data_IF_547006745873
#
_entry.id   IF_547006745873
#
_cell.length_a   1.000
_cell.length_b   1.000
_cell.length_c   1.000
_cell.angle_alpha   90.00
_cell.angle_beta   90.00
_cell.angle_gamma   90.00
#
_symmetry.space_group_name_H-M   'P 1'
#
loop_
_entity.id
_entity.type
_entity.pdbx_description
1 polymer ?
#
# COMPACT_ATOMS: atom_id res chain seq x y z
N UNK A 1 -18.83 -9.71 7.19
CA UNK A 1 -17.96 -9.46 6.10
C UNK A 1 -17.08 -7.69 6.55
N UNK A 2 -15.82 -7.75 6.09
CA UNK A 2 -15.59 -6.71 6.67
C UNK A 2 -15.78 -6.09 5.70
N UNK A 3 -15.35 -4.70 6.01
CA UNK A 3 -16.16 -3.82 5.80
C UNK A 3 -14.67 -2.78 4.78
N UNK A 4 -14.81 -2.03 4.12
CA UNK A 4 -13.79 -1.45 3.39
C UNK A 4 -12.83 -1.10 4.43
N UNK A 5 -12.77 -0.19 5.67
CA UNK A 5 -12.08 0.38 6.75
C UNK A 5 -11.28 -0.64 7.27
N UNK A 6 -11.77 -1.72 7.95
CA UNK A 6 -11.61 -3.09 8.34
C UNK A 6 -10.46 -3.63 7.58
N UNK A 7 -10.68 -4.19 5.54
CA UNK A 7 -9.98 -4.66 5.02
C UNK A 7 -8.82 -4.10 5.04
N UNK A 8 -8.55 -2.29 4.69
CA UNK A 8 -7.55 -1.71 4.85
C UNK A 8 -6.44 -1.87 6.34
N UNK A 9 -7.25 -1.82 7.28
CA UNK A 9 -6.51 -2.23 8.30
C UNK A 9 -6.34 -3.72 8.41
N UNK A 10 -7.04 -4.62 7.91
CA UNK A 10 -6.35 -5.29 7.64
C UNK A 10 -4.70 -5.88 7.00
N UNK A 11 -4.80 -5.34 5.84
CA UNK A 11 -3.77 -4.59 4.76
C UNK A 11 -2.63 -4.50 5.52
N UNK A 12 -2.90 -2.93 6.43
CA UNK A 12 -1.87 -2.59 7.03
C UNK A 12 -1.50 -3.08 8.32
N UNK A 13 -1.45 -4.31 9.16
CA UNK A 13 -1.23 -4.92 9.79
C UNK A 13 -0.65 -6.18 9.28
N UNK A 14 -0.95 -6.58 8.17
CA UNK A 14 -0.24 -7.74 7.60
C UNK A 14 0.73 -7.37 6.50
N UNK A 15 0.68 -6.44 6.09
CA UNK A 15 1.99 -5.91 4.68
C UNK A 15 2.45 -4.77 5.34
N UNK A 16 1.90 -3.64 5.86
CA UNK A 16 2.88 -2.50 6.23
C UNK A 16 3.86 -2.62 7.25
N UNK A 17 2.50 -3.58 8.47
CA UNK A 17 3.57 -3.80 9.54
C UNK A 17 4.02 -4.33 9.84
N UNK A 18 3.91 -5.65 9.08
CA UNK A 18 4.73 -7.03 9.60
C UNK A 18 6.28 -6.84 8.35
N UNK A 19 6.75 -7.33 9.68
CA UNK A 19 8.33 -7.11 9.07
C UNK A 19 8.74 -7.87 7.75
N UNK A 20 8.47 -9.24 7.59
CA UNK A 20 8.70 -10.52 6.67
C UNK A 20 7.47 -11.13 6.21
N UNK A 21 6.55 -10.42 6.62
CA UNK A 21 5.10 -11.62 6.20
C UNK A 21 4.99 -11.63 4.51
N UNK A 22 4.51 -12.95 4.09
CA UNK A 22 3.82 -12.74 2.62
C UNK A 22 2.50 -12.14 3.33
N UNK A 23 2.28 -11.56 1.55
CA UNK A 23 0.59 -10.71 1.23
C UNK A 23 -0.13 -12.11 1.39
N UNK A 24 -1.57 -11.93 2.12
CA UNK A 24 -2.33 -12.72 2.26
C UNK A 24 -3.61 -13.08 1.12
N UNK A 25 -2.85 -14.39 0.03
CA UNK A 25 -4.13 -13.81 -1.15
C UNK A 25 -5.77 -14.13 -0.56
N UNK A 26 -6.17 -14.01 0.57
CA UNK A 26 -7.46 -13.80 1.02
C UNK A 26 -7.91 -12.01 1.07
N UNK A 27 -6.84 -11.93 1.72
CA UNK A 27 -6.93 -9.99 1.23
C UNK A 27 -7.51 -9.61 -0.14
N UNK A 28 -7.74 -9.93 -1.02
CA UNK A 28 -7.68 -9.56 -2.32
C UNK A 28 -8.61 -10.13 -3.56
N UNK A 29 -9.53 -10.08 -4.18
CA UNK A 29 -10.21 -10.64 -5.01
C UNK A 29 -9.20 -11.37 -6.21
N UNK A 30 -9.30 -12.00 -6.65
CA UNK A 30 -8.54 -12.73 -7.91
C UNK A 30 -8.57 -12.27 -8.87
N UNK A 31 -9.31 -11.46 -9.16
CA UNK A 31 -9.72 -10.15 -10.01
C UNK A 31 -9.22 -8.72 -9.81
N UNK A 32 -8.19 -8.47 -8.55
CA UNK A 32 -7.71 -7.38 -8.02
C UNK A 32 -7.25 -6.59 -9.29
N UNK A 33 -7.44 -5.13 -8.71
CA UNK A 33 -6.47 -4.18 -9.71
C UNK A 33 -6.33 -2.76 -8.81
N UNK A 34 -4.81 -2.89 -9.03
CA UNK A 34 -4.03 -2.03 -8.40
C UNK A 34 -3.49 -0.96 -9.19
N UNK A 35 -3.61 0.36 -8.78
CA UNK A 35 -3.20 1.37 -9.73
C UNK A 35 -2.31 2.26 -8.90
N UNK A 36 -1.07 2.90 -9.62
CA UNK A 36 -0.17 3.85 -8.73
C UNK A 36 -0.19 4.81 -9.62
N UNK A 37 -1.42 6.50 -10.02
CA UNK A 37 -0.84 7.22 -10.61
C UNK A 37 0.43 7.98 -10.89
N UNK A 38 1.15 8.30 -9.63
CA UNK A 38 2.20 8.96 -9.41
C UNK A 38 3.32 8.04 -9.17
N UNK A 39 3.42 6.83 -9.73
CA UNK A 39 4.66 5.78 -9.46
C UNK A 39 5.31 6.59 -10.23
N UNK A 40 7.14 6.07 -9.69
CA UNK A 40 8.21 6.94 -10.69
C UNK A 40 8.34 6.43 -11.83
N UNK A 41 8.57 7.10 -12.49
CA UNK A 41 9.28 6.59 -13.78
C UNK A 41 9.66 5.50 -13.85
N UNK A 42 9.18 4.70 -14.73
CA UNK A 42 9.92 3.25 -15.04
C UNK A 42 9.42 1.98 -14.23
N UNK A 43 8.37 2.81 -13.29
CA UNK A 43 7.17 1.77 -12.52
C UNK A 43 6.16 1.56 -12.92
N UNK A 44 5.35 0.21 -13.38
CA UNK A 44 4.08 0.47 -13.46
C UNK A 44 3.09 0.99 -12.96
N UNK A 45 1.93 1.84 -13.37
CA UNK A 45 0.87 2.34 -12.84
C UNK A 45 -0.21 1.70 -12.62
N UNK A 46 -0.10 0.83 -13.04
CA UNK A 46 -1.57 -0.07 -12.63
C UNK A 46 -0.60 -1.94 -13.24
N UNK A 47 -1.78 -2.66 -12.24
CA UNK A 47 -1.31 -4.13 -12.01
C UNK A 47 -2.88 -5.02 -12.14
N UNK A 48 -2.88 -6.33 -13.11
CA UNK A 48 -4.22 -6.65 -13.05
C UNK A 48 -3.83 -7.80 -12.26
N UNK A 49 -4.93 -8.35 -11.80
CA UNK A 49 -4.92 -9.94 -11.00
C UNK A 49 -3.69 -9.78 -10.07
N UNK A 50 -4.67 -10.59 -8.88
CA UNK A 50 -4.35 -10.90 -7.40
C UNK A 50 -2.50 -11.41 -7.38
N UNK A 51 -2.79 -12.33 -8.46
CA UNK A 51 -0.99 -13.28 -8.93
C UNK A 51 -0.12 -12.38 -8.93
N UNK A 52 -0.67 -11.34 -10.04
CA UNK A 52 0.29 -10.59 -10.56
C UNK A 52 0.86 -9.11 -9.75
N UNK A 53 0.00 -8.73 -8.56
CA UNK A 53 0.08 -7.90 -7.84
C UNK A 53 0.83 -8.44 -6.07
N UNK A 54 0.31 -9.50 -6.06
CA UNK A 54 1.23 -10.29 -4.91
C UNK A 54 2.64 -10.45 -5.93
N UNK A 55 3.00 -10.98 -6.19
CA UNK A 55 4.44 -11.12 -6.84
C UNK A 55 5.32 -10.01 -7.11
N UNK A 56 4.22 -8.65 -7.80
CA UNK A 56 5.11 -7.81 -7.71
C UNK A 56 5.40 -6.94 -6.10
N UNK A 57 4.65 -7.07 -5.29
CA UNK A 57 4.61 -6.54 -4.00
C UNK A 57 5.64 -7.07 -2.98
N UNK A 58 6.18 -8.17 -3.35
CA UNK A 58 6.68 -9.25 -2.52
C UNK A 58 8.50 -8.83 -3.37
N UNK A 59 8.16 -8.72 -4.58
CA UNK A 59 9.68 -8.29 -5.12
C UNK A 59 9.89 -6.97 -4.50
N UNK A 60 9.24 -6.23 -4.69
CA UNK A 60 9.39 -4.56 -4.32
C UNK A 60 10.26 -4.61 -2.81
N UNK A 61 9.25 -5.27 -2.33
CA UNK A 61 9.91 -5.26 -0.88
C UNK A 61 10.93 -5.91 -0.15
N UNK A 62 11.08 -7.10 -0.85
CA UNK A 62 12.62 -7.70 -1.26
C UNK A 62 13.71 -6.51 -1.56
N UNK A 63 13.38 -6.18 -2.47
CA UNK A 63 14.36 -4.84 -3.42
C UNK A 63 15.01 -3.68 -2.44
N UNK A 64 13.71 -3.21 -2.15
CA UNK A 64 13.90 -1.89 -1.64
C UNK A 64 14.06 -1.79 0.09
N UNK A 65 15.29 -0.96 -0.07
CA UNK A 65 16.21 -0.58 1.07
C UNK A 65 15.56 0.09 2.41
N UNK A 66 14.49 -0.31 2.22
CA UNK A 66 13.49 0.31 3.96
C UNK A 66 13.01 -0.67 4.41
N UNK A 67 12.84 -0.45 5.68
CA UNK A 67 11.95 -1.60 6.40
C UNK A 67 11.00 -0.68 7.05
N UNK A 68 9.63 -1.06 6.44
CA UNK A 68 8.82 -0.44 7.41
C UNK A 68 8.03 -1.15 8.42
N UNK A 69 7.86 0.56 9.68
CA UNK A 69 7.78 0.22 10.76
C UNK A 69 6.70 1.09 11.30
N UNK A 70 6.14 1.99 10.56
CA UNK A 70 4.93 2.59 11.05
C UNK A 70 3.82 3.09 9.86
N UNK A 71 2.27 2.34 9.66
CA UNK A 71 1.78 3.38 9.30
C UNK A 71 0.24 3.64 9.78
N UNK A 72 0.32 4.95 9.94
CA UNK A 72 -0.69 5.87 10.87
C UNK A 72 -1.72 6.14 9.70
N UNK A 73 -3.25 5.50 10.24
CA UNK A 73 -4.35 6.31 9.49
C UNK A 73 -4.39 7.74 9.93
N UNK A 74 -4.43 8.79 9.28
CA UNK A 74 -4.57 10.16 9.85
C UNK A 74 -5.68 10.59 9.28
N UNK A 75 -6.58 10.16 8.31
CA UNK A 75 -7.94 10.54 7.81
C UNK A 75 -8.43 8.87 7.18
N UNK A 76 -9.71 8.75 7.49
CA UNK A 76 -10.72 7.86 6.82
C UNK A 76 -11.53 8.09 6.50
N UNK A 77 -12.52 8.61 4.94
CA UNK A 77 -13.44 9.13 4.80
C UNK A 77 -14.39 8.16 4.10
N UNK A 78 -15.54 8.02 4.27
CA UNK A 78 -16.96 7.14 3.56
C UNK A 78 -16.85 8.04 2.09
N UNK A 79 -17.27 7.03 1.48
CA UNK A 79 -17.70 7.65 -0.06
C UNK A 79 -19.59 7.17 0.01
N UNK A 80 -19.89 7.68 -0.87
CA UNK A 80 -21.77 7.57 -1.63
C UNK A 80 -21.34 5.70 -1.68
N UNK A 81 -21.03 5.47 -2.23
CA UNK A 81 -20.84 4.09 -2.14
C UNK A 81 -20.14 3.04 -0.90
N UNK A 82 -20.94 2.58 -0.42
CA UNK A 82 -20.86 1.59 1.07
C UNK A 82 -19.60 0.54 0.78
N UNK A 83 -19.22 0.34 -0.40
CA UNK A 83 -18.03 -0.61 -0.89
C UNK A 83 -16.78 0.12 -1.11
N UNK A 84 -16.21 1.46 -1.43
CA UNK A 84 -15.43 2.49 -1.44
C UNK A 84 -15.34 3.51 -0.30
N UNK A 85 -14.34 3.46 0.28
CA UNK A 85 -13.51 4.11 1.24
C UNK A 85 -12.32 5.10 0.65
N UNK A 86 -11.86 6.46 1.35
CA UNK A 86 -10.83 6.67 0.97
C UNK A 86 -10.00 6.92 2.01
N UNK A 87 -9.00 6.17 2.19
CA UNK A 87 -7.55 6.22 3.21
C UNK A 87 -6.53 7.10 3.07
N UNK A 88 -6.35 8.08 4.50
CA UNK A 88 -4.83 8.71 4.22
C UNK A 88 -4.41 8.84 5.49
N UNK A 89 -2.79 8.22 4.84
CA UNK A 89 -1.99 7.51 5.82
C UNK A 89 -0.69 7.70 5.51
N UNK A 90 0.11 7.77 6.50
CA UNK A 90 1.72 8.18 6.74
C UNK A 90 2.17 6.48 7.23
N UNK A 91 2.69 6.42 5.99
CA UNK A 91 4.19 5.44 6.06
C UNK A 91 5.44 5.66 5.96
N UNK A 92 5.87 5.21 7.31
CA UNK A 92 7.08 5.24 7.76
C UNK A 92 8.08 4.22 7.95
N UNK A 93 9.41 4.56 7.49
CA UNK A 93 10.40 3.04 7.86
C UNK A 93 11.63 3.76 7.87
N UNK A 94 12.59 2.53 8.18
CA UNK A 94 13.90 2.93 8.35
C UNK A 94 14.80 2.45 7.20
N UNK A 95 15.99 3.46 6.36
CA UNK A 95 16.38 3.07 5.56
C UNK A 95 17.34 2.30 5.84
N UNK A 96 17.71 0.90 5.02
CA UNK A 96 18.50 0.09 5.97
C UNK A 96 20.08 -0.02 5.53
N UNK A 97 20.71 0.78 4.60
CA UNK A 97 22.15 1.15 4.34
C UNK A 97 22.33 2.48 4.94
N UNK A 98 21.79 3.05 5.49
CA UNK A 98 22.27 4.38 6.39
C UNK A 98 21.65 4.15 8.04
N UNK A 99 19.95 3.89 8.30
CA UNK A 99 19.56 3.51 9.34
C UNK A 99 18.86 5.32 9.82
N UNK A 100 18.84 6.15 8.63
CA UNK A 100 17.96 7.19 8.60
C UNK A 100 16.20 6.75 8.80
N UNK A 101 15.63 7.06 9.37
CA UNK A 101 14.17 7.45 9.48
C UNK A 101 13.47 8.50 8.68
N UNK A 102 12.90 7.95 7.87
CA UNK A 102 11.52 8.24 6.64
C UNK A 102 10.59 8.07 6.71
N UNK A 103 9.51 8.98 6.50
CA UNK A 103 8.28 8.89 6.22
C UNK A 103 7.72 9.95 5.14
N UNK A 104 6.50 9.34 4.41
CA UNK A 104 5.61 9.87 3.02
C UNK A 104 4.31 9.68 3.44
N UNK A 105 3.39 10.79 3.17
CA UNK A 105 1.91 10.91 3.10
C UNK A 105 1.52 9.71 1.61
N UNK A 106 0.18 8.94 2.11
CA UNK A 106 -0.07 8.46 0.97
C UNK A 106 -1.94 8.82 1.01
N UNK A 107 -2.46 8.65 -0.10
CA UNK A 107 -3.91 8.41 -0.29
C UNK A 107 -4.45 7.15 -1.12
N UNK A 108 -5.21 6.40 -0.03
CA UNK A 108 -5.62 4.91 -0.45
C UNK A 108 -7.13 5.54 -0.99
N UNK A 109 -7.64 4.98 -2.35
CA UNK A 109 -8.87 4.34 -2.63
C UNK A 109 -8.84 2.97 -2.85
N UNK A 110 -9.82 2.75 -2.20
CA UNK A 110 -9.95 0.86 -2.04
C UNK A 110 -11.60 0.73 -1.87
N UNK A 111 -11.81 -0.10 -2.71
CA UNK A 111 -13.02 -0.98 -2.85
C UNK A 111 -13.39 -2.30 -2.38
N UNK A 112 -14.12 -2.83 -2.10
CA UNK A 112 -14.04 -3.66 -1.53
C UNK A 112 -15.26 -4.75 -2.60
N UNK A 113 -14.92 -5.87 -2.51
CA UNK A 113 -16.28 -6.92 -2.81
C UNK A 113 -16.09 -8.66 -2.17
N UNK A 114 -17.60 -8.78 -1.43
CA UNK A 114 -17.46 -9.86 -0.70
C UNK A 114 -16.22 -9.82 0.57
N UNK A 115 -15.94 -8.63 1.03
CA UNK A 115 -14.97 -8.15 2.28
C UNK A 115 -13.62 -8.17 1.30
N UNK A 116 -13.34 -8.35 0.70
CA UNK A 116 -11.85 -8.50 -0.03
C UNK A 116 -11.95 -7.79 -1.01
N UNK A 117 -10.40 -6.56 -1.03
CA UNK A 117 -10.19 -5.54 -1.71
C UNK A 117 -10.16 -6.16 -3.35
N UNK A 118 -10.79 -5.77 -4.38
CA UNK A 118 -11.30 -5.48 -5.75
C UNK A 118 -10.75 -4.76 -6.45
N UNK A 119 -10.21 -4.11 -5.99
CA UNK A 119 -9.31 -2.48 -6.23
C UNK A 119 -8.62 -1.73 -5.43
N UNK A 120 -7.75 -0.99 -5.54
CA UNK A 120 -7.06 -0.46 -4.79
C UNK A 120 -5.49 0.74 -5.65
N UNK A 121 -6.31 2.05 -5.36
CA UNK A 121 -5.57 3.18 -6.06
C UNK A 121 -4.50 3.94 -5.19
N UNK A 122 -3.62 3.61 -4.91
CA UNK A 122 -2.57 4.29 -4.09
C UNK A 122 -1.73 5.62 -4.44
N UNK A 123 -2.10 6.74 -4.41
CA UNK A 123 -1.37 8.16 -4.88
C UNK A 123 -0.24 8.40 -3.34
N UNK A 124 1.35 8.07 -4.25
CA UNK A 124 2.33 8.21 -3.52
C UNK A 124 2.34 9.22 -3.20
N UNK A 125 3.59 10.27 -2.62
CA UNK A 125 4.33 11.08 -2.27
C UNK A 125 5.53 10.99 -3.25
N UNK A 126 5.27 10.67 -4.22
CA UNK A 126 6.33 9.86 -5.00
C UNK A 126 7.67 11.00 -5.19
N UNK A 127 7.53 12.81 -4.88
CA UNK A 127 8.98 13.25 -5.18
C UNK A 127 9.40 13.00 -3.41
N UNK A 128 8.62 12.68 -2.68
CA UNK A 128 9.52 12.45 -1.22
C UNK A 128 10.07 11.41 -0.63
N UNK A 129 9.24 10.37 -1.82
CA UNK A 129 10.26 8.87 -1.19
C UNK A 129 11.75 8.83 -2.18
N UNK A 130 11.45 9.48 -3.43
CA UNK A 130 12.39 10.03 -3.79
C UNK A 130 13.78 10.15 -3.80
N UNK A 131 13.23 11.92 -2.28
CA UNK A 131 14.43 12.43 -1.65
C UNK A 131 14.38 11.74 -0.46
N UNK A 132 13.89 11.02 -0.05
CA UNK A 132 14.48 9.96 1.05
C UNK A 132 15.61 9.10 0.90
N UNK A 133 15.01 8.47 -0.28
CA UNK A 133 16.53 7.34 -0.88
C UNK A 133 17.17 7.97 -1.07
N UNK A 134 17.39 9.37 -1.61
CA UNK A 134 18.68 10.24 -2.04
C UNK A 134 19.44 10.65 -0.86
N UNK A 135 18.63 11.43 0.01
CA UNK A 135 19.52 11.25 0.98
C UNK A 135 19.83 10.58 2.33
N UNK A 136 20.21 9.10 1.66
CA UNK A 136 20.00 8.20 2.86
C UNK A 136 21.57 7.60 1.71
#
# INVERSE_FOLDING_TARGET
MPTPREAFDRLRRQWFLAAQSDLDEDLFTEDLVVEMPFAAPGRPTRIEGRAAFIAYAQTGRATLPVRFDRCDITAAHDTADPDVIVVEYELGGTVTTTGVSASAPFVGVLRTRDGRIAHWREYQHTLAIAQALAAA
#
